data_IF_295139015216
#
_entry.id   IF_295139015216
#
_cell.length_a   1.000
_cell.length_b   1.000
_cell.length_c   1.000
_cell.angle_alpha   90.00
_cell.angle_beta   90.00
_cell.angle_gamma   90.00
#
_symmetry.space_group_name_H-M   'P 1'
#
loop_
_entity.id
_entity.type
_entity.pdbx_description
1 polymer ?
#
# COMPACT_ATOMS: atom_id res chain seq x y z
N UNK A 1 -7.66 -8.39 0.26
CA UNK A 1 -6.52 -6.98 1.27
C UNK A 1 -7.28 -5.97 0.28
N UNK A 2 -6.79 -4.81 0.96
CA UNK A 2 -6.63 -3.35 0.12
C UNK A 2 -6.60 -3.63 -1.37
N UNK A 3 -7.23 -3.35 -2.38
CA UNK A 3 -7.23 -3.43 -3.65
C UNK A 3 -6.14 -2.67 -4.62
N UNK A 4 -5.02 -1.31 -3.71
CA UNK A 4 -4.19 -0.66 -4.20
C UNK A 4 -2.89 -0.93 -3.28
N UNK A 5 -3.03 -1.29 -2.28
CA UNK A 5 -1.38 -2.43 -1.72
C UNK A 5 -0.85 -2.70 -1.97
N UNK A 6 0.20 -2.56 -2.21
CA UNK A 6 1.55 -3.38 -2.79
C UNK A 6 2.94 -2.80 -2.00
N UNK A 7 3.94 -4.06 -1.84
CA UNK A 7 4.87 -4.06 -1.33
C UNK A 7 5.60 -3.45 -2.56
N UNK A 8 6.94 -3.18 -2.39
CA UNK A 8 7.61 -2.69 -3.48
C UNK A 8 9.24 -2.51 -2.60
N UNK A 9 10.50 -2.57 -3.57
CA UNK A 9 11.47 -2.62 -3.15
C UNK A 9 12.19 -0.78 -2.95
N UNK A 10 12.79 -0.49 -2.28
CA UNK A 10 13.03 1.32 -2.43
C UNK A 10 15.20 0.48 -2.03
N UNK A 11 15.96 0.90 -2.90
CA UNK A 11 16.79 0.34 -2.70
C UNK A 11 17.81 2.05 -3.61
N UNK A 12 19.70 1.54 -3.67
CA UNK A 12 20.23 2.79 -4.25
C UNK A 12 20.44 2.39 -6.05
N UNK A 13 20.50 1.41 -6.06
CA UNK A 13 20.31 0.66 -7.95
C UNK A 13 19.22 0.16 -8.33
N UNK A 14 19.04 0.40 -9.87
CA UNK A 14 18.08 -0.93 -9.92
C UNK A 14 18.27 -2.27 -10.27
N UNK A 15 19.25 -2.71 -10.08
CA UNK A 15 19.89 -3.87 -9.96
C UNK A 15 19.55 -4.44 -8.86
N UNK A 16 19.62 -3.71 -7.74
CA UNK A 16 19.25 -4.16 -6.72
C UNK A 16 17.70 -4.35 -6.32
N UNK A 17 17.01 -3.56 -6.98
CA UNK A 17 15.41 -3.49 -6.99
C UNK A 17 15.57 -4.84 -7.44
N UNK A 18 15.57 -4.99 -8.51
CA UNK A 18 15.52 -6.08 -9.64
C UNK A 18 16.04 -7.56 -8.21
N UNK A 19 16.77 -7.56 -7.81
CA UNK A 19 17.25 -8.47 -6.66
C UNK A 19 16.39 -8.96 -6.18
N UNK A 20 15.74 -7.94 -5.14
CA UNK A 20 14.61 -7.84 -4.30
C UNK A 20 13.18 -8.48 -5.13
N UNK A 21 12.91 -7.67 -6.17
CA UNK A 21 12.00 -7.90 -6.79
C UNK A 21 11.47 -9.51 -6.96
N UNK A 22 12.73 -10.22 -7.57
CA UNK A 22 12.90 -11.63 -7.77
C UNK A 22 12.80 -12.31 -5.97
N UNK A 23 12.95 -12.04 -5.05
CA UNK A 23 13.07 -12.59 -3.67
C UNK A 23 11.70 -12.37 -3.37
N UNK A 24 10.88 -11.08 -3.67
CA UNK A 24 9.67 -11.07 -2.80
C UNK A 24 8.22 -11.24 -4.02
N UNK A 25 8.91 -11.63 -4.88
CA UNK A 25 7.29 -11.97 -5.93
C UNK A 25 7.51 -13.15 -5.24
N UNK A 26 5.94 -14.04 -5.51
CA UNK A 26 5.34 -15.17 -5.50
C UNK A 26 3.97 -15.20 -5.00
N UNK A 27 3.23 -16.33 -5.48
CA UNK A 27 2.15 -16.63 -5.05
C UNK A 27 2.05 -17.17 -3.21
N UNK A 28 0.91 -16.07 -2.79
CA UNK A 28 0.77 -16.49 -1.46
C UNK A 28 -0.83 -16.95 -1.43
N UNK A 29 -1.03 -18.34 -0.78
CA UNK A 29 -2.16 -18.43 -0.77
C UNK A 29 -3.60 -17.56 0.29
N UNK A 30 -2.50 -16.73 1.06
CA UNK A 30 -3.27 -16.12 2.32
C UNK A 30 -3.70 -15.10 1.37
N UNK A 31 -3.24 -14.38 0.05
CA UNK A 31 -3.17 -13.58 -0.45
C UNK A 31 -3.54 -13.67 -2.37
N UNK A 32 -3.97 -14.80 -2.32
CA UNK A 32 -4.33 -16.09 -3.16
C UNK A 32 -4.91 -14.76 -5.03
N UNK A 33 -5.83 -13.93 -4.53
CA UNK A 33 -6.47 -13.14 -5.39
C UNK A 33 -5.46 -11.90 -6.29
N UNK A 34 -4.31 -11.45 -5.14
CA UNK A 34 -3.52 -10.53 -5.32
C UNK A 34 -2.47 -10.94 -6.42
N UNK A 35 -2.16 -11.96 -5.62
CA UNK A 35 -0.62 -12.66 -6.03
C UNK A 35 -0.74 -13.22 -7.57
N UNK A 36 -2.04 -13.88 -7.27
CA UNK A 36 -2.12 -14.69 -8.97
C UNK A 36 -2.46 -13.59 -9.75
N UNK A 37 -2.95 -12.57 -9.55
CA UNK A 37 -2.96 -11.33 -10.51
C UNK A 37 -1.85 -10.97 -11.20
N UNK A 38 -0.73 -10.61 -10.30
CA UNK A 38 0.41 -10.18 -10.15
C UNK A 38 1.06 -11.07 -11.25
N UNK A 39 0.88 -12.29 -10.78
CA UNK A 39 1.52 -13.44 -11.74
C UNK A 39 1.55 -13.16 -13.32
N UNK A 40 0.39 -12.57 -13.83
CA UNK A 40 0.58 -12.49 -15.09
C UNK A 40 1.45 -11.84 -16.13
N UNK A 41 2.14 -10.24 -14.92
CA UNK A 41 2.85 -9.53 -15.28
C UNK A 41 4.31 -9.98 -15.26
N UNK A 42 4.45 -11.07 -14.55
CA UNK A 42 5.68 -11.70 -13.44
C UNK A 42 6.88 -12.20 -14.69
N UNK A 43 7.31 -11.76 -15.19
CA UNK A 43 8.56 -12.33 -15.87
C UNK A 43 8.79 -13.77 -15.89
N UNK A 44 8.72 -14.83 -17.34
CA UNK A 44 9.04 -16.13 -16.97
C UNK A 44 10.44 -16.43 -16.32
N UNK A 45 11.14 -16.95 -15.37
CA UNK A 45 12.81 -17.02 -15.24
C UNK A 45 12.93 -15.74 -13.93
N UNK A 46 12.10 -15.07 -13.67
CA UNK A 46 12.01 -13.45 -12.94
C UNK A 46 12.75 -11.94 -13.39
N UNK A 47 12.75 -11.47 -13.01
CA UNK A 47 13.12 -9.95 -13.16
C UNK A 47 14.22 -9.94 -13.53
N UNK A 48 15.39 -10.59 -13.18
CA UNK A 48 16.66 -10.61 -13.73
C UNK A 48 16.52 -10.61 -15.49
N UNK A 49 15.31 -11.49 -16.12
CA UNK A 49 16.60 -12.25 -17.25
C UNK A 49 15.83 -11.10 -18.28
N UNK A 50 15.48 -9.91 -18.35
CA UNK A 50 15.06 -8.73 -19.38
C UNK A 50 15.68 -7.61 -19.18
N UNK A 51 16.26 -7.26 -20.74
CA UNK A 51 16.67 -5.63 -20.73
C UNK A 51 15.10 -5.02 -21.16
N UNK A 52 14.65 -4.06 -20.62
CA UNK A 52 13.61 -3.50 -21.09
C UNK A 52 14.15 -2.31 -21.74
N UNK A 53 13.30 -2.45 -23.49
CA UNK A 53 12.93 -1.35 -24.00
C UNK A 53 12.70 -0.17 -23.79
N UNK A 54 13.15 1.27 -23.94
CA UNK A 54 12.73 2.46 -23.23
C UNK A 54 11.79 3.11 -24.90
N UNK A 55 10.68 3.48 -24.60
CA UNK A 55 9.39 3.81 -25.03
C UNK A 55 9.44 4.83 -24.97
N UNK A 56 9.54 6.23 -25.68
CA UNK A 56 9.50 7.77 -25.33
C UNK A 56 8.14 8.24 -26.05
N UNK A 57 7.47 8.89 -25.63
CA UNK A 57 6.45 9.65 -26.50
C UNK A 57 5.12 8.57 -26.07
N UNK A 58 5.41 7.73 -24.69
CA UNK A 58 3.55 7.70 -24.79
C UNK A 58 2.87 8.27 -23.81
N UNK A 59 1.58 8.04 -24.42
CA UNK A 59 0.45 9.07 -23.67
C UNK A 59 -0.59 8.26 -23.08
N UNK A 60 -0.31 8.36 -21.78
CA UNK A 60 -1.59 7.93 -20.80
C UNK A 60 -2.68 8.60 -20.65
N UNK A 61 -3.56 7.74 -21.70
CA UNK A 61 -5.30 8.26 -21.65
C UNK A 61 -5.92 8.48 -20.56
N UNK A 62 -6.67 9.67 -20.43
CA UNK A 62 -6.73 10.03 -19.33
C UNK A 62 -6.39 10.55 -17.95
N UNK A 63 -5.07 10.68 -18.20
CA UNK A 63 -3.91 11.03 -17.10
C UNK A 63 -4.67 11.91 -16.12
N UNK A 64 -5.62 12.86 -16.36
CA UNK A 64 -6.18 14.49 -15.29
C UNK A 64 -7.16 13.44 -14.36
N UNK A 65 -7.97 12.77 -15.09
CA UNK A 65 -8.75 11.98 -13.98
C UNK A 65 -8.23 10.77 -13.53
N UNK A 66 -7.17 9.83 -13.50
CA UNK A 66 -6.31 8.62 -12.87
C UNK A 66 -5.71 9.85 -11.55
N UNK A 67 -5.09 11.04 -11.87
CA UNK A 67 -4.57 11.70 -11.03
C UNK A 67 -5.22 12.52 -10.12
N UNK A 68 -6.31 12.28 -10.70
CA UNK A 68 -7.55 13.45 -9.52
C UNK A 68 -8.04 11.90 -8.83
N UNK A 69 -7.99 12.26 -7.56
CA UNK A 69 -8.35 10.93 -6.24
C UNK A 69 -9.74 11.15 -6.59
N UNK A 70 -10.91 11.81 -6.06
CA UNK A 70 -11.84 12.21 -6.28
C UNK A 70 -12.71 11.76 -7.11
N UNK A 71 -12.27 11.96 -8.54
CA UNK A 71 -12.77 11.94 -9.59
C UNK A 71 -12.53 10.11 -10.04
N UNK A 72 -11.25 9.42 -9.87
CA UNK A 72 -10.82 8.09 -10.13
C UNK A 72 -11.53 7.32 -9.39
N UNK A 73 -12.19 8.11 -8.24
CA UNK A 73 -12.78 6.76 -7.13
C UNK A 73 -11.91 6.23 -6.75
N UNK A 74 -10.68 6.63 -6.26
CA UNK A 74 -9.41 5.73 -5.91
C UNK A 74 -10.21 6.37 -4.19
N UNK A 75 -10.59 7.64 -3.76
CA UNK A 75 -10.55 8.40 -2.43
C UNK A 75 -11.94 7.73 -1.74
N UNK A 76 -12.49 7.23 -2.53
CA UNK A 76 -13.73 6.46 -1.83
C UNK A 76 -13.75 5.15 -1.75
N UNK A 77 -13.03 4.29 -2.51
CA UNK A 77 -12.43 3.25 -2.01
C UNK A 77 -11.07 3.28 -0.95
N UNK A 78 -10.36 4.09 -1.01
CA UNK A 78 -9.85 4.32 0.17
C UNK A 78 -10.27 4.55 1.54
N UNK A 79 -11.28 4.73 1.63
CA UNK A 79 -12.32 4.78 2.60
C UNK A 79 -12.92 4.25 2.69
N UNK A 80 -13.46 2.94 2.49
CA UNK A 80 -14.07 2.12 2.51
C UNK A 80 -13.46 1.33 2.90
N UNK A 81 -12.58 0.89 1.82
CA UNK A 81 -11.38 -0.21 2.45
C UNK A 81 -10.50 0.00 3.48
N UNK A 82 -10.49 1.19 3.50
CA UNK A 82 -9.46 1.48 4.82
C UNK A 82 -9.78 0.88 6.83
N UNK A 83 -11.05 0.97 6.78
CA UNK A 83 -11.70 0.43 7.70
C UNK A 83 -12.36 -0.60 7.96
N UNK A 84 -12.05 -1.41 6.88
CA UNK A 84 -12.16 -2.81 6.92
C UNK A 84 -11.29 -3.90 7.32
N UNK A 85 -10.22 -2.95 6.48
CA UNK A 85 -9.35 -4.15 6.10
C UNK A 85 -8.14 -3.53 7.27
N UNK A 86 -8.07 -2.76 7.94
CA UNK A 86 -7.53 -2.10 9.29
C UNK A 86 -8.26 -2.72 10.34
N UNK A 87 -9.08 -3.05 10.42
CA UNK A 87 -10.00 -3.75 12.12
C UNK A 87 -9.72 -5.42 11.82
N UNK A 88 -9.66 -5.39 10.68
CA UNK A 88 -9.34 -7.00 10.25
C UNK A 88 -8.47 -7.39 10.43
N UNK A 89 -7.40 -6.68 10.02
CA UNK A 89 -5.71 -6.94 10.00
C UNK A 89 -5.42 -6.76 11.72
N UNK A 90 -6.11 -5.86 12.64
CA UNK A 90 -5.27 -5.70 14.16
C UNK A 90 -6.46 -7.08 15.04
N UNK A 91 -7.15 -7.41 14.05
CA UNK A 91 -8.00 -8.67 15.07
C UNK A 91 -6.87 -9.75 14.89
N UNK A 92 -6.42 -9.83 14.21
CA UNK A 92 -5.38 -11.06 13.56
C UNK A 92 -3.90 -10.87 14.75
N UNK A 93 -3.87 -9.85 14.93
CA UNK A 93 -2.29 -9.68 15.36
C UNK A 93 -2.39 -10.57 17.02
N UNK A 94 -1.13 -11.02 17.23
CA UNK A 94 -1.04 -11.68 18.39
C UNK A 94 -0.71 -10.90 19.81
N UNK A 95 -0.01 -9.72 19.65
CA UNK A 95 -0.31 -9.13 20.41
C UNK A 95 -0.48 -7.85 20.01
N UNK A 96 -1.28 -7.05 20.59
CA UNK A 96 -2.01 -5.14 20.27
C UNK A 96 -2.89 -4.98 21.61
N UNK A 97 -2.11 -3.56 21.20
CA UNK A 97 -3.21 -2.80 22.65
C UNK A 97 -3.99 -2.46 22.08
N UNK A 98 -4.94 -2.59 20.52
CA UNK A 98 -5.55 -2.04 20.09
C UNK A 98 -5.57 -3.41 19.11
N UNK A 99 -7.45 -3.29 18.97
CA UNK A 99 -8.30 -4.21 18.19
C UNK A 99 -9.37 -3.95 17.05
N UNK A 100 -8.86 -2.44 17.14
CA UNK A 100 -10.24 -1.65 16.00
C UNK A 100 -9.72 -0.54 15.91
N UNK A 101 -10.14 0.24 14.60
CA UNK A 101 -10.04 1.51 14.32
C UNK A 101 -10.34 2.75 15.69
N UNK A 102 -11.47 2.19 16.15
CA UNK A 102 -12.05 2.49 16.88
C UNK A 102 -11.23 3.02 18.33
N UNK A 103 -10.45 2.02 18.69
CA UNK A 103 -9.69 1.77 19.87
C UNK A 103 -8.27 2.70 19.55
N UNK A 104 -8.13 2.56 18.01
CA UNK A 104 -6.45 3.40 17.51
C UNK A 104 -7.18 4.79 17.97
N UNK A 105 -8.28 5.15 17.45
CA UNK A 105 -9.10 7.09 17.78
C UNK A 105 -9.09 7.11 19.39
N UNK A 106 -9.44 5.85 20.33
CA UNK A 106 -9.49 6.20 21.70
C UNK A 106 -8.11 6.40 22.02
N UNK A 107 -6.89 5.41 21.57
CA UNK A 107 -5.83 5.80 22.24
C UNK A 107 -5.18 6.78 21.97
N UNK A 108 -5.30 7.68 20.74
CA UNK A 108 -4.55 8.89 20.17
C UNK A 108 -5.13 10.04 20.55
N UNK A 109 -6.39 9.72 21.26
CA UNK A 109 -6.88 10.52 21.95
C UNK A 109 -6.43 11.02 23.68
N UNK A 110 -6.37 9.98 23.68
CA UNK A 110 -5.45 9.63 25.57
C UNK A 110 -4.06 9.71 25.40
N UNK A 111 -3.22 9.73 24.29
CA UNK A 111 -2.29 10.23 24.09
C UNK A 111 -1.81 11.25 23.35
N UNK A 112 -2.11 12.83 23.18
CA UNK A 112 -2.05 13.34 22.19
C UNK A 112 -0.64 14.24 21.87
N UNK A 113 0.01 14.11 22.44
CA UNK A 113 1.34 14.56 22.81
C UNK A 113 2.49 13.60 21.99
N UNK A 114 2.03 12.60 21.92
CA UNK A 114 2.65 11.39 21.43
C UNK A 114 2.17 11.20 20.06
N UNK A 115 0.65 11.17 19.66
CA UNK A 115 0.20 10.68 18.39
C UNK A 115 0.03 12.03 17.50
N UNK A 116 -0.15 13.03 18.15
CA UNK A 116 -0.61 14.43 16.96
C UNK A 116 0.95 14.90 16.93
N UNK A 117 0.59 15.83 16.05
CA UNK A 117 1.50 16.39 15.27
C UNK A 117 1.97 17.51 16.13
N UNK A 118 3.03 18.36 16.65
CA UNK A 118 2.76 19.35 17.39
C UNK A 118 1.96 20.55 17.17
N UNK A 119 1.63 20.78 15.58
CA UNK A 119 0.93 21.81 15.13
C UNK A 119 -0.96 21.65 15.71
N UNK A 120 -1.05 20.54 16.08
CA UNK A 120 -2.53 19.91 16.31
C UNK A 120 -2.76 19.70 17.78
N UNK A 121 -1.33 19.80 18.91
CA UNK A 121 -1.88 20.28 20.21
C UNK A 121 -1.92 21.63 20.99
N UNK A 122 -1.58 22.43 19.81
CA UNK A 122 -1.09 23.80 20.52
C UNK A 122 -2.79 24.65 20.30
N UNK A 123 -3.65 24.08 19.73
CA UNK A 123 -5.10 25.17 19.80
C UNK A 123 -6.23 24.56 21.00
N UNK A 124 -5.62 24.71 22.70
CA UNK A 124 -6.25 24.54 23.35
C UNK A 124 -5.36 25.27 24.52
N UNK A 125 -5.05 26.90 24.67
CA UNK A 125 -4.68 28.05 25.63
C UNK A 125 -5.60 29.36 25.65
#
# INVERSE_FOLDING_TARGET
MPSLDTVGPITRTVSDAVYLLDVIVGYDPRDHEATFEAAKYTPFGGYKQRGAAVLDNLEITNIDWILNPKRSGEFTLLIAEFKLSLNDYLKELTTSPVRSLADVIAFNQHNPDLEKPKSMVRTHS
#
